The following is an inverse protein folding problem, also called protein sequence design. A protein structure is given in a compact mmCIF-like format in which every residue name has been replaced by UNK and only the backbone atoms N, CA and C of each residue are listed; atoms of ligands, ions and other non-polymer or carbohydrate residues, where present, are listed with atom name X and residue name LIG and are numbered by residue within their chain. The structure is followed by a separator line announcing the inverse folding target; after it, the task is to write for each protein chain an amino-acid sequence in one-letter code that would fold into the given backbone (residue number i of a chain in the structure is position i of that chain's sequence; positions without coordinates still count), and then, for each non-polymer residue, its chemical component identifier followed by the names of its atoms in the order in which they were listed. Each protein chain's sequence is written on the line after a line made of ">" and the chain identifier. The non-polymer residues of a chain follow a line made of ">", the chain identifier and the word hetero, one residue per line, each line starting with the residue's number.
data_IF_578519323497
#
_entry.id   IF_578519323497
#
_cell.length_a   1.000
_cell.length_b   1.000
_cell.length_c   1.000
_cell.angle_alpha   90.00
_cell.angle_beta   90.00
_cell.angle_gamma   90.00
#
_symmetry.space_group_name_H-M   'P 1'
#
loop_
_entity.id
_entity.type
_entity.pdbx_description
1 polymer ?
#
# COMPACT_ATOMS: atom_id res chain seq x y z
N UNK A 1 27.06 2.51 -24.38
CA UNK A 1 26.10 2.46 -23.28
C UNK A 1 25.67 1.04 -23.01
N UNK A 2 25.79 0.49 -21.60
CA UNK A 2 25.43 -0.56 -20.87
C UNK A 2 24.31 -0.85 -20.30
N UNK A 3 24.07 -1.86 -19.12
CA UNK A 3 23.12 -2.27 -18.46
C UNK A 3 23.19 -1.77 -17.35
N UNK A 4 24.07 -1.54 -16.84
CA UNK A 4 24.70 -1.56 -15.31
C UNK A 4 24.47 0.14 -15.05
N UNK A 5 24.75 0.96 -16.39
CA UNK A 5 24.26 2.43 -16.57
C UNK A 5 23.15 3.08 -16.28
N UNK A 6 21.77 1.77 -17.11
CA UNK A 6 20.46 2.30 -16.60
C UNK A 6 20.87 2.20 -15.01
N UNK A 7 20.83 1.05 -14.18
CA UNK A 7 20.80 1.27 -12.92
C UNK A 7 21.36 2.39 -12.03
N UNK A 8 22.73 2.73 -12.69
CA UNK A 8 23.22 3.86 -12.07
C UNK A 8 22.73 4.91 -12.12
N UNK A 9 22.20 5.48 -13.13
CA UNK A 9 21.40 6.62 -13.40
C UNK A 9 20.44 6.91 -12.46
N UNK A 10 19.22 5.54 -12.58
CA UNK A 10 18.08 5.37 -11.56
C UNK A 10 18.52 5.02 -10.33
N UNK A 11 19.43 4.79 -9.49
CA UNK A 11 19.65 4.41 -8.16
C UNK A 11 20.11 6.18 -7.50
N UNK A 12 21.55 6.65 -8.34
CA UNK A 12 21.52 8.76 -8.19
C UNK A 12 20.23 9.50 -8.32
N UNK A 13 19.33 8.97 -9.33
CA UNK A 13 18.07 9.92 -9.22
C UNK A 13 16.91 9.87 -8.05
N UNK A 14 17.24 8.78 -7.44
CA UNK A 14 16.71 8.00 -6.03
C UNK A 14 17.06 8.82 -4.89
N UNK A 15 18.70 8.61 -4.85
CA UNK A 15 19.44 8.87 -3.46
C UNK A 15 19.32 10.33 -4.09
N UNK A 16 19.38 10.83 -5.14
CA UNK A 16 19.93 12.48 -4.89
C UNK A 16 21.44 13.03 -4.82
N UNK A 17 22.14 12.08 -4.24
CA UNK A 17 23.38 12.12 -4.07
C UNK A 17 24.26 11.03 -4.52
N UNK A 18 25.57 11.46 -5.41
CA UNK A 18 26.20 10.49 -5.86
C UNK A 18 26.69 9.17 -4.74
N UNK A 19 27.29 10.02 -3.71
CA UNK A 19 28.27 9.32 -2.69
C UNK A 19 27.68 7.96 -1.90
N UNK A 20 26.39 8.36 -1.64
CA UNK A 20 24.91 7.22 -0.69
C UNK A 20 24.53 6.29 -2.16
N UNK A 21 24.52 6.62 -3.86
CA UNK A 21 24.16 5.82 -4.51
C UNK A 21 25.38 5.06 -4.88
N UNK A 22 26.32 5.17 -4.69
CA UNK A 22 27.86 4.95 -4.66
C UNK A 22 27.96 3.72 -4.13
N UNK A 23 27.58 3.51 -2.61
CA UNK A 23 27.10 2.96 -1.55
C UNK A 23 26.44 1.80 -1.77
N UNK A 24 25.24 2.18 -1.97
CA UNK A 24 24.29 1.24 -2.35
C UNK A 24 24.15 0.59 -3.56
N UNK A 25 24.85 0.99 -4.94
CA UNK A 25 25.79 0.08 -5.73
C UNK A 25 27.40 -0.82 -4.90
N UNK A 26 27.59 -0.66 -4.48
CA UNK A 26 28.86 -1.14 -3.87
C UNK A 26 29.81 -1.01 -4.75
N UNK A 27 29.85 0.27 -5.08
CA UNK A 27 30.96 0.61 -5.87
C UNK A 27 31.23 2.32 -5.51
N UNK A 28 33.15 2.34 -6.05
CA UNK A 28 33.63 3.54 -5.02
C UNK A 28 32.80 4.98 -6.00
N UNK A 29 32.78 6.22 -5.46
CA UNK A 29 32.36 7.33 -6.08
C UNK A 29 32.68 7.55 -6.99
N UNK A 30 34.35 7.73 -7.20
CA UNK A 30 35.04 8.33 -8.83
C UNK A 30 34.67 6.78 -10.07
N UNK A 31 34.36 5.84 -9.59
CA UNK A 31 34.08 4.86 -10.55
C UNK A 31 32.38 5.30 -10.61
N UNK A 32 31.89 5.29 -9.92
CA UNK A 32 30.41 5.51 -10.48
C UNK A 32 30.40 7.39 -11.23
N UNK A 33 31.27 8.15 -10.82
CA UNK A 33 30.88 9.38 -11.19
C UNK A 33 31.39 9.60 -12.74
N UNK A 34 32.65 8.56 -12.87
CA UNK A 34 33.35 8.45 -14.08
C UNK A 34 32.74 7.63 -15.09
N UNK A 35 31.74 6.95 -14.81
CA UNK A 35 30.28 6.12 -15.54
C UNK A 35 29.46 6.80 -15.72
N UNK A 36 28.98 8.00 -14.92
CA UNK A 36 27.71 8.45 -15.32
C UNK A 36 28.58 9.94 -16.58
N UNK A 37 29.93 10.24 -16.46
CA UNK A 37 30.34 11.27 -17.05
C UNK A 37 30.57 10.59 -18.65
N UNK A 38 30.93 9.20 -18.75
CA UNK A 38 31.29 8.58 -19.93
C UNK A 38 29.43 8.62 -20.75
N UNK A 39 28.73 7.80 -19.83
CA UNK A 39 27.19 8.13 -20.23
C UNK A 39 27.14 9.05 -20.86
N UNK A 40 27.05 10.63 -19.98
CA UNK A 40 26.61 11.81 -20.55
C UNK A 40 27.55 12.64 -22.00
N UNK A 41 28.93 11.93 -21.90
CA UNK A 41 29.19 12.59 -23.31
C UNK A 41 29.19 11.26 -24.48
N UNK A 42 28.67 10.18 -24.01
CA UNK A 42 27.95 9.44 -25.30
C UNK A 42 26.89 9.86 -25.58
N UNK A 43 25.53 10.25 -24.74
CA UNK A 43 24.59 10.88 -25.14
C UNK A 43 24.10 12.72 -25.85
N UNK A 44 25.93 12.99 -25.48
CA UNK A 44 25.63 14.64 -26.14
C UNK A 44 24.66 15.28 -24.93
N UNK A 45 24.57 15.09 -23.44
CA UNK A 45 23.99 15.89 -22.79
C UNK A 45 23.75 15.43 -21.73
N UNK A 46 23.55 16.45 -20.60
CA UNK A 46 23.80 16.12 -18.94
C UNK A 46 22.60 15.52 -18.58
N UNK A 47 22.59 14.23 -17.83
CA UNK A 47 21.10 14.03 -16.95
C UNK A 47 21.18 14.60 -15.82
N UNK A 48 21.98 15.10 -15.12
CA UNK A 48 21.64 15.59 -13.85
C UNK A 48 22.52 16.63 -14.14
N UNK A 49 21.68 17.65 -13.01
CA UNK A 49 22.49 19.11 -12.46
C UNK A 49 22.29 19.28 -11.18
N UNK A 50 23.00 20.52 -10.64
CA UNK A 50 22.89 20.85 -9.21
C UNK A 50 22.46 22.11 -9.33
N UNK A 51 21.10 21.95 -8.14
CA UNK A 51 20.37 22.92 -8.49
C UNK A 51 20.15 23.46 -6.39
N UNK A 52 20.28 24.44 -6.17
CA UNK A 52 20.44 24.76 -4.68
C UNK A 52 21.27 24.08 -3.99
N UNK A 53 22.40 23.46 -4.60
CA UNK A 53 23.31 22.30 -3.75
C UNK A 53 22.60 20.87 -4.06
N UNK A 54 21.93 20.61 -4.34
CA UNK A 54 21.43 19.30 -3.98
C UNK A 54 21.12 18.78 -5.91
N UNK A 55 22.03 17.52 -6.14
CA UNK A 55 21.38 16.92 -7.24
C UNK A 55 20.14 16.25 -7.70
N UNK A 56 19.74 16.85 -8.87
CA UNK A 56 18.38 17.14 -9.67
C UNK A 56 18.46 16.29 -10.88
N UNK A 57 17.51 15.57 -11.48
CA UNK A 57 17.30 15.25 -13.07
C UNK A 57 17.63 16.53 -14.03
N UNK A 58 17.69 16.67 -14.96
CA UNK A 58 17.37 17.53 -15.90
C UNK A 58 16.28 16.88 -16.97
N UNK A 59 15.74 17.62 -17.95
CA UNK A 59 14.68 16.83 -18.96
C UNK A 59 15.30 16.04 -19.12
N UNK A 60 16.31 15.76 -19.74
CA UNK A 60 17.21 15.20 -20.86
C UNK A 60 17.12 13.73 -19.62
N UNK A 61 17.54 13.90 -17.78
CA UNK A 61 17.74 13.07 -17.17
C UNK A 61 16.24 12.50 -16.93
N UNK A 62 15.32 12.83 -16.79
CA UNK A 62 14.11 12.36 -16.72
C UNK A 62 13.64 11.29 -17.81
N UNK A 63 13.40 12.43 -19.04
CA UNK A 63 13.36 10.99 -20.38
C UNK A 63 13.99 9.85 -20.38
N UNK A 64 15.36 10.02 -20.13
CA UNK A 64 16.22 8.92 -20.00
C UNK A 64 15.97 8.18 -18.74
N UNK A 65 15.44 8.10 -17.46
CA UNK A 65 15.12 7.37 -15.90
C UNK A 65 13.80 6.84 -16.71
N UNK A 66 12.69 7.18 -17.45
CA UNK A 66 11.68 6.84 -18.19
C UNK A 66 12.05 5.54 -19.08
N UNK A 67 12.45 5.94 -20.31
CA UNK A 67 13.17 5.08 -21.18
C UNK A 67 14.04 3.34 -20.31
N UNK A 68 14.68 4.20 -18.99
CA UNK A 68 15.34 3.04 -18.91
C UNK A 68 14.59 2.18 -17.95
N UNK A 69 13.99 2.37 -17.46
CA UNK A 69 13.10 1.98 -16.42
C UNK A 69 12.39 0.67 -17.35
N UNK A 70 11.96 1.64 -18.16
CA UNK A 70 11.05 0.48 -19.41
C UNK A 70 11.78 -0.53 -20.08
N UNK A 71 13.01 -0.14 -20.30
CA UNK A 71 14.27 -0.78 -21.03
C UNK A 71 14.35 -2.22 -19.77
N UNK A 72 14.58 -2.01 -18.71
CA UNK A 72 15.17 -2.89 -17.59
C UNK A 72 13.66 -3.50 -17.47
N UNK A 73 12.40 -3.34 -17.42
CA UNK A 73 11.22 -4.13 -17.35
C UNK A 73 11.21 -5.10 -18.86
N UNK A 74 11.47 -4.66 -20.06
CA UNK A 74 11.10 -5.39 -21.26
C UNK A 74 12.51 -6.60 -20.85
N UNK A 75 13.76 -6.57 -20.41
CA UNK A 75 14.24 -7.26 -19.88
C UNK A 75 13.71 -8.35 -18.97
N UNK A 76 13.18 -7.78 -18.03
CA UNK A 76 12.73 -8.70 -16.69
C UNK A 76 11.82 -9.37 -17.73
N UNK A 77 10.82 -9.16 -18.12
CA UNK A 77 9.80 -9.55 -19.02
C UNK A 77 10.48 -10.79 -19.79
N UNK A 78 11.68 -10.75 -20.77
CA UNK A 78 12.15 -11.98 -21.41
C UNK A 78 12.68 -12.68 -20.56
N UNK A 79 13.79 -12.20 -19.16
CA UNK A 79 14.45 -13.29 -18.17
C UNK A 79 13.02 -14.25 -18.03
N UNK A 80 12.12 -13.44 -17.62
CA UNK A 80 10.49 -14.46 -16.56
C UNK A 80 10.16 -15.56 -18.02
N UNK A 81 9.81 -15.13 -19.12
CA UNK A 81 9.78 -15.87 -20.11
C UNK A 81 10.08 -16.90 -20.06
N UNK A 82 11.43 -16.93 -20.55
CA UNK A 82 12.82 -17.71 -20.73
C UNK A 82 12.85 -18.92 -19.47
N UNK A 83 12.48 -18.36 -18.12
CA UNK A 83 12.23 -19.09 -16.78
C UNK A 83 11.00 -19.98 -16.94
N UNK A 84 9.57 -19.25 -17.17
CA UNK A 84 9.23 -20.55 -17.27
C UNK A 84 8.94 -21.77 -18.45
N UNK A 85 9.65 -21.58 -19.32
CA UNK A 85 10.22 -22.77 -20.34
C UNK A 85 11.08 -23.40 -19.11
N UNK A 86 11.94 -22.91 -18.16
CA UNK A 86 12.43 -23.94 -17.36
C UNK A 86 12.09 -24.37 -15.84
N UNK A 87 11.45 -25.64 -15.92
CA UNK A 87 10.82 -26.64 -14.85
C UNK A 87 11.48 -26.28 -13.26
N UNK A 88 12.91 -25.69 -13.46
CA UNK A 88 13.61 -25.72 -12.33
C UNK A 88 13.83 -24.13 -11.97
N UNK A 89 13.60 -23.33 -12.70
CA UNK A 89 13.70 -21.92 -12.69
C UNK A 89 12.74 -21.04 -11.18
N UNK A 90 13.27 -20.78 -10.18
CA UNK A 90 13.48 -20.03 -9.39
C UNK A 90 12.83 -18.46 -9.78
N UNK A 91 11.42 -18.49 -9.00
CA UNK A 91 10.80 -16.95 -9.47
C UNK A 91 10.51 -16.27 -8.24
N UNK A 92 10.69 -14.89 -8.20
CA UNK A 92 10.40 -13.74 -7.55
C UNK A 92 9.01 -13.21 -7.35
N UNK A 93 7.99 -12.76 -6.71
CA UNK A 93 6.81 -12.04 -6.40
C UNK A 93 7.48 -10.40 -5.38
N UNK A 94 6.93 -9.48 -5.49
CA UNK A 94 7.20 -8.69 -4.82
C UNK A 94 5.85 -8.00 -4.92
N UNK A 95 5.28 -8.39 -3.80
CA UNK A 95 3.85 -7.89 -3.37
C UNK A 95 3.84 -6.66 -2.05
N UNK A 96 3.49 -5.77 -2.32
CA UNK A 96 2.93 -4.77 -1.95
C UNK A 96 1.69 -4.80 -0.85
N UNK A 97 1.24 -4.75 0.62
CA UNK A 97 -0.07 -4.30 0.75
C UNK A 97 -0.02 -3.19 2.11
N UNK A 98 -1.02 -3.32 2.46
CA UNK A 98 -0.98 -2.14 3.87
C UNK A 98 -0.58 -3.28 5.32
N UNK A 99 0.14 -3.03 6.06
CA UNK A 99 0.39 -3.49 7.46
C UNK A 99 -0.95 -4.73 7.61
N UNK A 100 -2.03 -3.57 7.96
CA UNK A 100 -3.17 -4.41 8.94
C UNK A 100 -3.76 -5.53 7.42
N UNK A 101 -3.72 -5.10 6.41
CA UNK A 101 -4.36 -6.12 5.49
C UNK A 101 -3.71 -7.21 5.30
N UNK A 102 -2.52 -8.01 5.10
CA UNK A 102 -1.03 -8.32 5.26
C UNK A 102 -1.64 -9.24 6.43
N UNK A 103 -1.42 -9.10 7.24
CA UNK A 103 -2.25 -9.62 9.12
C UNK A 103 -3.13 -10.42 8.66
N UNK A 104 -4.29 -9.81 8.18
CA UNK A 104 -5.35 -10.78 7.89
C UNK A 104 -5.77 -11.39 6.67
N UNK A 105 -5.23 -11.04 5.31
CA UNK A 105 -5.66 -11.34 4.41
C UNK A 105 -4.30 -12.57 4.10
N UNK A 106 -3.33 -12.75 4.03
CA UNK A 106 -1.77 -13.02 3.20
C UNK A 106 -1.79 -14.51 4.07
N UNK A 107 -1.88 -14.91 5.13
CA UNK A 107 -1.95 -16.63 5.98
C UNK A 107 -2.55 -17.19 5.00
N UNK A 108 -3.49 -17.36 4.84
CA UNK A 108 -4.55 -17.84 4.10
C UNK A 108 -4.26 -17.84 2.72
N UNK A 109 -3.78 -16.94 2.29
CA UNK A 109 -3.69 -16.89 0.52
C UNK A 109 -2.37 -17.61 0.29
N UNK A 110 -1.39 -17.26 1.19
CA UNK A 110 -0.05 -17.75 1.10
C UNK A 110 0.40 -19.33 1.55
N UNK A 111 -0.44 -19.82 2.65
CA UNK A 111 -0.98 -21.15 2.61
C UNK A 111 -1.61 -21.75 1.43
N UNK A 112 -2.18 -21.46 0.87
CA UNK A 112 -2.76 -21.91 -0.24
C UNK A 112 -2.11 -22.15 -1.73
N UNK A 113 -1.20 -20.93 -1.83
CA UNK A 113 -0.12 -20.99 -2.88
C UNK A 113 1.16 -21.75 -2.60
N UNK A 114 1.67 -21.93 -1.56
CA UNK A 114 2.94 -22.64 -1.21
C UNK A 114 2.32 -24.27 -1.40
N UNK A 115 1.12 -24.40 -1.29
CA UNK A 115 0.48 -25.59 -1.43
C UNK A 115 0.45 -26.27 -2.78
N UNK A 116 0.12 -25.24 -3.61
CA UNK A 116 0.30 -25.11 -5.38
C UNK A 116 1.67 -25.02 -5.78
N UNK A 117 2.67 -24.15 -5.10
CA UNK A 117 3.63 -23.38 -5.71
C UNK A 117 5.18 -23.49 -4.90
N UNK A 118 6.11 -24.69 -5.32
CA UNK A 118 7.23 -24.60 -4.65
C UNK A 118 8.41 -24.44 -5.51
N UNK A 119 8.51 -23.03 -5.89
CA UNK A 119 9.83 -22.74 -6.87
C UNK A 119 9.36 -21.51 -7.04
N UNK A 120 9.14 -20.61 -6.05
CA UNK A 120 8.55 -19.21 -6.05
C UNK A 120 8.60 -18.62 -4.37
N UNK A 121 9.73 -17.27 -4.61
CA UNK A 121 9.59 -16.51 -3.51
C UNK A 121 9.16 -15.18 -3.45
N UNK A 122 8.18 -15.05 -2.35
CA UNK A 122 7.26 -13.92 -2.24
C UNK A 122 8.24 -12.78 -0.85
N UNK A 123 8.73 -11.78 -2.05
CA UNK A 123 8.79 -11.07 -0.56
C UNK A 123 7.58 -9.77 -0.34
N UNK A 124 7.31 -9.56 0.86
CA UNK A 124 6.04 -8.63 1.10
C UNK A 124 6.89 -7.37 1.55
N UNK A 125 6.25 -6.58 0.90
CA UNK A 125 6.52 -5.20 1.59
C UNK A 125 5.30 -4.50 1.74
N UNK A 126 5.51 -4.16 3.28
CA UNK A 126 4.43 -3.36 4.06
C UNK A 126 4.39 -2.09 4.29
N UNK A 127 3.72 -1.19 3.54
CA UNK A 127 3.97 0.25 3.53
C UNK A 127 2.43 0.61 3.30
N UNK A 128 2.49 2.17 3.67
CA UNK A 128 1.44 3.03 3.54
C UNK A 128 0.96 3.06 1.47
N UNK A 129 -0.73 3.48 1.61
CA UNK A 129 -0.70 3.36 0.14
C UNK A 129 -0.08 4.06 -0.71
N UNK A 130 0.20 5.36 -0.10
CA UNK A 130 1.19 6.24 -1.16
C UNK A 130 2.26 5.87 -1.70
N UNK A 131 3.17 5.36 -0.67
CA UNK A 131 4.25 4.54 -0.59
C UNK A 131 4.07 3.44 -2.08
N UNK A 132 3.41 2.50 -1.33
CA UNK A 132 3.06 1.03 -2.45
C UNK A 132 2.41 1.96 -3.58
N UNK A 133 1.90 2.86 -4.01
CA UNK A 133 1.88 3.22 -5.48
C UNK A 133 3.55 3.42 -6.08
N UNK A 134 3.98 4.25 -5.78
CA UNK A 134 5.20 5.24 -5.71
C UNK A 134 6.02 3.71 -5.96
N UNK A 135 6.12 2.74 -5.08
CA UNK A 135 7.04 1.43 -5.58
C UNK A 135 6.57 0.87 -6.92
N UNK A 136 5.35 0.88 -7.15
CA UNK A 136 4.58 -0.24 -7.77
C UNK A 136 5.36 0.63 -9.36
N UNK A 137 4.88 1.68 -9.60
CA UNK A 137 5.39 2.90 -10.15
C UNK A 137 6.79 2.92 -10.66
N UNK A 138 7.83 2.55 -9.86
CA UNK A 138 8.95 2.67 -9.98
C UNK A 138 9.78 1.06 -10.06
N UNK A 139 8.99 0.35 -10.69
CA UNK A 139 8.96 -1.05 -10.75
C UNK A 139 9.60 -2.02 -9.99
N UNK A 140 9.55 -1.29 -8.53
CA UNK A 140 9.97 -2.33 -6.90
C UNK A 140 8.74 -3.58 -6.80
N UNK A 141 7.84 -2.92 -6.91
CA UNK A 141 6.58 -4.21 -6.74
C UNK A 141 6.05 -4.85 -8.04
N UNK A 142 5.30 -6.39 -8.33
CA UNK A 142 4.93 -6.43 -9.37
C UNK A 142 3.76 -6.48 -8.84
N UNK A 143 3.12 -6.46 -7.48
CA UNK A 143 1.36 -6.16 -7.48
C UNK A 143 1.31 -5.76 -6.41
N UNK A 144 0.05 -4.69 -5.88
CA UNK A 144 -0.49 -4.22 -4.60
C UNK A 144 -1.72 -4.59 -4.31
N UNK A 145 -2.45 -4.82 -2.69
CA UNK A 145 -2.95 -4.59 -2.37
C UNK A 145 -3.77 -3.62 -1.82
N UNK A 146 -4.67 -2.81 -2.61
CA UNK A 146 -4.76 -1.24 -2.05
C UNK A 146 -6.05 -1.04 -2.70
N UNK A 147 -6.43 0.48 -2.49
CA UNK A 147 -7.35 0.70 -3.22
C UNK A 147 -7.18 1.38 -4.64
N UNK A 148 -8.20 1.11 -5.71
CA UNK A 148 -7.83 1.50 -6.55
C UNK A 148 -6.66 2.39 -7.27
N UNK A 149 -5.68 2.59 -8.26
CA UNK A 149 -4.79 2.93 -8.71
C UNK A 149 -5.37 4.49 -9.54
N UNK A 150 -5.26 5.40 -9.75
CA UNK A 150 -6.09 6.14 -10.41
C UNK A 150 -5.44 6.29 -11.72
N UNK A 151 -4.37 6.12 -11.88
CA UNK A 151 -4.00 5.56 -13.47
C UNK A 151 -4.69 4.34 -13.71
N UNK A 152 -5.83 4.37 -14.54
CA UNK A 152 -6.24 3.09 -15.16
C UNK A 152 -5.65 2.66 -16.73
N UNK A 153 -4.62 3.60 -17.32
CA UNK A 153 -4.30 3.38 -18.64
C UNK A 153 -3.28 2.29 -18.44
N UNK A 154 -2.20 2.81 -17.60
CA UNK A 154 -1.27 1.91 -17.52
C UNK A 154 -1.76 0.41 -16.12
N UNK A 155 -2.60 0.54 -15.24
CA UNK A 155 -2.97 -0.74 -13.96
C UNK A 155 -3.76 -0.87 -14.46
N UNK A 156 -4.35 -2.13 -14.43
CA UNK A 156 -5.24 -3.21 -13.93
C UNK A 156 -5.60 -2.47 -11.93
N UNK A 157 -6.75 -2.52 -12.40
CA UNK A 157 -7.85 -2.64 -10.81
C UNK A 157 -8.43 -3.62 -10.51
N UNK A 158 -8.30 -4.75 -10.48
CA UNK A 158 -9.56 -6.05 -10.16
C UNK A 158 -9.70 -5.73 -8.67
N UNK A 159 -11.33 -5.43 -8.27
CA UNK A 159 -11.89 -5.61 -7.21
C UNK A 159 -11.82 -6.52 -6.95
N UNK A 160 -11.64 -6.78 -5.84
CA UNK A 160 -11.48 -7.94 -4.75
C UNK A 160 -12.71 -8.07 -3.51
N UNK A 161 -12.64 -6.97 -2.88
CA UNK A 161 -13.91 -6.16 -1.79
C UNK A 161 -14.26 -4.85 -1.60
N UNK A 162 -15.78 -4.84 -1.00
CA UNK A 162 -15.68 -3.46 -0.46
C UNK A 162 -16.10 -3.78 0.69
N UNK A 163 -15.07 -2.74 1.60
CA UNK A 163 -14.88 -2.60 2.51
C UNK A 163 -15.58 -1.30 3.55
N UNK A 164 -15.80 -1.34 4.31
CA UNK A 164 -16.57 -0.39 5.52
C UNK A 164 -16.43 0.08 6.37
N UNK A 165 -16.50 1.31 6.74
CA UNK A 165 -15.38 1.96 7.72
C UNK A 165 -16.32 2.46 9.04
N UNK A 166 -15.40 1.53 10.52
CA UNK A 166 -16.83 1.56 11.40
C UNK A 166 -15.77 2.43 12.73
N UNK A 167 -17.12 2.41 13.65
CA UNK A 167 -16.55 3.43 14.61
C UNK A 167 -16.25 2.31 15.38
N UNK A 168 -14.67 2.01 15.86
CA UNK A 168 -14.66 0.99 17.32
C UNK A 168 -14.79 1.82 18.35
N UNK A 169 -16.07 1.07 19.65
CA UNK A 169 -15.70 2.51 20.95
C UNK A 169 -15.78 0.83 22.04
N UNK A 170 -14.97 1.81 22.85
CA UNK A 170 -14.66 0.74 24.02
C UNK A 170 -16.30 1.06 24.75
N UNK A 171 -16.24 -1.18 25.13
CA UNK A 171 -17.62 -1.08 25.67
C UNK A 171 -18.27 -0.42 26.78
N UNK A 172 -17.19 0.14 27.90
CA UNK A 172 -17.16 0.94 28.70
C UNK A 172 -17.76 2.11 28.57
N UNK A 173 -17.71 2.72 27.26
CA UNK A 173 -18.05 4.27 26.69
C UNK A 173 -19.33 4.02 25.71
N UNK A 174 -20.13 2.89 25.73
CA UNK A 174 -20.67 2.29 24.58
C UNK A 174 -22.81 2.90 25.13
N UNK A 175 -22.37 3.40 26.74
CA UNK A 175 -23.89 3.92 27.56
C UNK A 175 -23.81 5.51 26.34
N UNK A 176 -22.88 6.33 25.80
CA UNK A 176 -22.75 7.18 25.29
C UNK A 176 -23.58 7.19 24.30
N UNK A 177 -23.98 6.83 23.44
CA UNK A 177 -24.63 6.29 21.88
C UNK A 177 -25.61 5.74 22.19
N UNK A 178 -26.60 5.33 23.62
CA UNK A 178 -27.57 5.00 23.89
C UNK A 178 -28.57 5.69 23.55
N UNK A 179 -28.75 7.11 23.22
CA UNK A 179 -29.81 7.90 22.52
C UNK A 179 -29.58 8.66 21.21
N UNK A 180 -28.48 8.12 20.57
CA UNK A 180 -28.12 7.72 19.35
C UNK A 180 -27.55 7.18 18.42
N UNK A 181 -28.28 5.99 18.71
CA UNK A 181 -28.46 4.60 18.46
C UNK A 181 -29.57 4.66 17.26
N UNK A 182 -29.54 4.30 16.15
CA UNK A 182 -30.22 3.70 15.31
C UNK A 182 -31.18 2.47 15.49
N UNK A 183 -32.12 2.22 15.10
CA UNK A 183 -33.00 0.38 14.79
C UNK A 183 -31.41 -0.40 14.42
N UNK A 184 -30.58 -0.10 13.77
CA UNK A 184 -29.83 -0.81 12.65
C UNK A 184 -28.44 -1.02 13.29
N UNK A 185 -28.12 -0.86 14.81
CA UNK A 185 -26.72 -0.29 15.46
C UNK A 185 -25.75 0.36 14.25
N UNK A 186 -26.32 2.02 13.64
CA UNK A 186 -25.80 2.55 13.61
C UNK A 186 -25.65 3.91 14.56
N UNK A 187 -24.31 4.43 14.35
CA UNK A 187 -24.26 6.00 15.79
C UNK A 187 -24.32 6.97 14.53
N UNK A 188 -24.99 8.26 15.27
CA UNK A 188 -24.74 9.22 14.92
C UNK A 188 -23.57 10.44 16.09
N UNK A 189 -22.68 10.35 15.17
CA UNK A 189 -22.02 11.33 15.53
C UNK A 189 -22.33 12.82 15.97
N UNK A 190 -23.08 13.27 16.91
CA UNK A 190 -23.12 14.72 17.21
C UNK A 190 -22.01 15.41 18.22
N UNK A 191 -22.46 16.68 17.93
CA UNK A 191 -21.42 18.05 17.97
C UNK A 191 -21.25 17.78 19.65
N UNK A 192 -22.47 17.41 20.13
CA UNK A 192 -22.37 17.38 21.95
C UNK A 192 -21.70 16.03 22.41
N UNK A 193 -21.40 14.84 21.59
CA UNK A 193 -21.05 13.99 22.24
C UNK A 193 -19.14 13.70 22.41
N UNK A 194 -19.72 14.03 23.85
CA UNK A 194 -17.55 13.82 24.67
C UNK A 194 -17.07 12.79 24.41
N UNK A 195 -16.49 12.23 23.39
CA UNK A 195 -15.76 10.86 23.24
C UNK A 195 -14.45 11.34 22.61
N UNK A 196 -13.09 11.21 23.39
CA UNK A 196 -11.72 10.63 23.27
C UNK A 196 -11.72 9.98 22.02
N UNK A 197 -11.07 10.55 20.78
CA UNK A 197 -10.45 9.52 19.43
C UNK A 197 -9.12 9.28 19.63
N UNK A 198 -8.66 8.01 19.34
CA UNK A 198 -7.42 7.76 18.81
C UNK A 198 -7.54 7.70 17.65
N UNK A 199 -6.69 8.56 16.51
CA UNK A 199 -6.58 8.64 15.19
C UNK A 199 -5.12 8.25 14.38
N UNK A 200 -5.35 8.00 13.11
CA UNK A 200 -4.39 7.73 12.23
C UNK A 200 -3.87 9.35 12.15
N UNK A 201 -2.51 9.17 11.55
CA UNK A 201 -1.90 10.92 10.61
C UNK A 201 -2.49 11.10 9.32
N UNK A 202 -2.68 12.09 9.05
CA UNK A 202 -3.50 12.69 8.16
C UNK A 202 -2.60 11.57 6.93
N UNK A 203 -1.39 11.52 6.61
CA UNK A 203 -0.51 11.21 5.75
C UNK A 203 -1.68 9.36 5.03
N UNK A 204 -1.85 9.31 6.07
CA UNK A 204 -2.65 7.83 6.00
C UNK A 204 -3.99 7.87 5.06
N UNK A 205 -4.73 7.21 4.28
CA UNK A 205 -5.88 6.74 4.03
C UNK A 205 -7.11 6.93 5.02
N UNK A 206 -6.89 6.28 5.99
CA UNK A 206 -7.86 6.31 7.37
C UNK A 206 -8.14 7.77 8.07
N UNK A 207 -6.92 8.08 8.20
CA UNK A 207 -6.74 9.42 8.67
C UNK A 207 -7.43 10.54 8.04
N UNK A 208 -7.25 10.62 6.71
CA UNK A 208 -8.18 11.38 5.62
C UNK A 208 -9.38 11.28 5.71
N UNK A 209 -9.91 9.94 5.95
CA UNK A 209 -11.04 9.18 5.82
C UNK A 209 -12.04 10.31 7.41
N UNK A 210 -11.24 9.63 8.77
CA UNK A 210 -11.59 10.34 9.67
C UNK A 210 -11.44 11.68 9.59
N UNK A 211 -11.09 12.43 9.19
CA UNK A 211 -11.26 13.97 9.08
C UNK A 211 -12.43 14.39 8.06
N UNK A 212 -12.59 13.59 7.18
CA UNK A 212 -14.00 14.49 6.40
C UNK A 212 -15.12 13.45 7.32
N UNK A 213 -14.93 12.35 8.26
CA UNK A 213 -16.12 12.07 8.90
C UNK A 213 -16.54 13.31 9.46
N UNK A 214 -15.44 13.97 10.73
CA UNK A 214 -15.63 14.73 11.24
C UNK A 214 -16.28 16.03 10.59
N UNK A 215 -15.64 16.30 10.08
CA UNK A 215 -16.00 17.60 8.77
C UNK A 215 -17.44 17.88 8.41
N UNK A 216 -18.15 16.45 8.14
CA UNK A 216 -19.29 16.03 7.66
C UNK A 216 -20.43 16.17 8.50
N UNK A 217 -20.11 15.72 9.77
CA UNK A 217 -20.82 15.36 11.00
C UNK A 217 -20.89 16.80 12.13
N UNK A 218 -20.14 17.56 11.56
CA UNK A 218 -19.64 18.88 12.23
C UNK A 218 -19.40 18.44 14.23
N UNK A 219 -18.66 17.23 13.68
CA UNK A 219 -18.20 16.91 15.38
C UNK A 219 -16.25 17.23 14.98
N UNK A 220 -16.24 18.21 16.44
CA UNK A 220 -14.99 17.75 16.93
C UNK A 220 -14.17 17.37 17.75
N UNK A 221 -13.46 16.32 17.90
CA UNK A 221 -13.24 16.03 19.58
C UNK A 221 -12.50 16.57 20.31
N UNK A 222 -12.60 16.30 21.54
CA UNK A 222 -11.81 17.66 22.81
C UNK A 222 -10.65 16.52 23.05
N UNK A 223 -10.32 15.28 22.36
CA UNK A 223 -9.20 14.66 23.03
C UNK A 223 -8.79 13.90 22.20
N UNK A 224 -7.58 13.76 21.50
CA UNK A 224 -7.17 13.09 20.05
C UNK A 224 -5.60 12.50 20.86
N UNK A 225 -5.55 11.53 20.61
CA UNK A 225 -4.26 10.74 20.33
C UNK A 225 -3.89 10.19 18.63
N UNK A 226 -2.82 10.68 17.77
CA UNK A 226 -2.52 9.96 17.16
C UNK A 226 -1.07 8.96 17.43
N UNK A 227 -1.29 8.48 16.38
CA UNK A 227 -0.42 7.25 16.15
C UNK A 227 -0.19 7.14 14.41
N UNK A 228 0.32 6.23 13.60
CA UNK A 228 0.51 5.44 12.88
C UNK A 228 0.29 4.06 12.39
N UNK A 229 -0.30 3.61 13.14
CA UNK A 229 -0.48 1.73 13.05
C UNK A 229 -1.82 1.75 13.25
N UNK A 230 -2.95 1.12 12.37
CA UNK A 230 -4.58 0.85 13.33
C UNK A 230 -3.99 -0.37 14.36
N UNK A 231 -3.06 -1.27 14.33
CA UNK A 231 -3.30 -2.27 15.49
C UNK A 231 -3.04 -1.43 16.52
N UNK A 232 -1.81 -0.21 16.68
CA UNK A 232 -2.06 0.75 18.08
C UNK A 232 -3.28 1.35 18.43
N UNK A 233 -3.88 1.79 17.57
CA UNK A 233 -5.05 2.54 17.90
C UNK A 233 -6.08 1.51 18.38
N UNK A 234 -6.45 0.71 17.47
CA UNK A 234 -7.41 -0.36 18.00
C UNK A 234 -6.82 -1.02 19.49
N UNK A 235 -5.75 -1.32 20.14
CA UNK A 235 -5.25 -1.63 21.39
C UNK A 235 -5.61 -0.53 22.05
N UNK A 236 -5.44 0.67 21.88
CA UNK A 236 -5.27 1.54 22.86
C UNK A 236 -7.04 1.72 23.32
N UNK A 237 -7.71 1.64 21.88
CA UNK A 237 -9.41 1.75 22.10
C UNK A 237 -10.08 0.83 22.73
N UNK A 238 -9.48 -0.19 22.69
CA UNK A 238 -9.87 -1.84 23.94
C UNK A 238 -9.22 -1.48 25.52
N UNK A 239 -8.50 -0.31 25.48
CA UNK A 239 -7.91 -0.19 27.08
C UNK A 239 -8.90 1.17 27.61
N UNK A 240 -9.89 1.22 26.56
CA UNK A 240 -10.29 2.51 27.11
C UNK A 240 -10.22 4.01 26.79
N UNK A 241 -9.18 3.88 26.42
CA UNK A 241 -8.43 5.79 26.13
C UNK A 241 -9.28 6.16 25.28
N UNK A 242 -9.97 5.95 24.03
CA UNK A 242 -10.97 6.52 23.06
C UNK A 242 -11.40 5.58 22.29
N UNK A 243 -12.31 6.36 21.00
CA UNK A 243 -12.57 5.26 20.21
C UNK A 243 -11.48 5.75 19.20
N UNK A 244 -12.03 4.82 17.41
CA UNK A 244 -11.28 5.04 16.77
C UNK A 244 -11.86 4.34 15.31
N UNK A 245 -11.75 5.05 14.06
CA UNK A 245 -11.99 4.31 12.91
C UNK A 245 -11.58 2.91 12.42
N UNK A 246 -12.08 2.30 11.99
CA UNK A 246 -11.45 0.89 11.32
C UNK A 246 -12.08 0.54 10.55
N UNK A 247 -11.36 -0.72 9.16
CA UNK A 247 -12.05 -1.11 8.44
C UNK A 247 -12.96 -2.41 9.08
N UNK A 248 -14.14 -2.48 8.28
CA UNK A 248 -15.03 -3.77 8.76
C UNK A 248 -14.57 -5.22 8.64
N UNK A 249 -13.15 -5.29 8.19
CA UNK A 249 -12.17 -6.78 8.08
C UNK A 249 -12.24 -6.88 9.13
N UNK A 250 -11.84 -5.89 10.51
CA UNK A 250 -11.79 -6.40 11.80
C UNK A 250 -12.66 -7.00 13.01
N UNK A 251 -13.82 -6.84 12.59
CA UNK A 251 -14.76 -7.55 12.86
C UNK A 251 -14.55 -8.94 12.85
N UNK A 252 -13.84 -9.39 12.17
CA UNK A 252 -13.42 -11.03 12.18
C UNK A 252 -12.32 -11.45 12.61
N UNK A 253 -11.52 -10.78 13.45
CA UNK A 253 -10.78 -10.35 14.30
C UNK A 253 -11.02 -10.62 15.76
N UNK A 254 -11.84 -11.72 16.02
CA UNK A 254 -12.38 -12.14 17.38
C UNK A 254 -11.43 -10.87 19.30
N UNK A 255 -10.47 -11.26 18.60
CA UNK A 255 -9.42 -10.48 19.84
C UNK A 255 -9.68 -9.39 20.39
N UNK A 256 -10.75 -8.24 20.30
CA UNK A 256 -11.11 -7.71 21.22
C UNK A 256 -12.49 -7.65 21.01
N UNK A 257 -13.29 -8.16 20.78
CA UNK A 257 -14.56 -9.00 20.77
C UNK A 257 -15.42 -8.75 22.16
N UNK A 258 -14.64 -8.65 23.15
CA UNK A 258 -14.64 -8.69 24.79
C UNK A 258 -14.96 -6.90 25.15
N UNK A 259 -14.28 -6.33 24.74
CA UNK A 259 -13.41 -4.64 24.77
C UNK A 259 -14.09 -3.98 23.93
N UNK A 260 -14.57 -3.91 22.59
CA UNK A 260 -14.92 -2.67 21.52
C UNK A 260 -16.13 -3.50 21.35
N UNK A 261 -16.90 -2.43 20.98
CA UNK A 261 -18.24 -2.73 20.29
C UNK A 261 -18.28 -1.90 19.05
N UNK A 262 -18.15 -2.33 18.01
CA UNK A 262 -18.42 -1.71 16.38
C UNK A 262 -19.36 -1.54 15.97
N UNK A 263 -19.46 -0.12 15.34
CA UNK A 263 -20.81 0.48 15.08
C UNK A 263 -20.58 1.21 13.29
N UNK A 264 -21.59 1.05 12.26
CA UNK A 264 -21.16 1.87 11.50
C UNK A 264 -21.83 3.32 11.76
N UNK A 265 -21.31 4.05 10.95
CA UNK A 265 -21.80 5.78 11.03
C UNK A 265 -23.49 6.42 10.22
N UNK A 266 -23.95 6.61 10.47
CA UNK A 266 -25.56 6.57 9.77
C UNK A 266 -25.27 8.07 9.06
N UNK A 267 -24.47 8.89 9.30
CA UNK A 267 -24.84 10.30 9.02
C UNK A 267 -23.15 10.04 7.81
N UNK A 268 -22.80 9.38 7.54
CA UNK A 268 -21.07 8.91 6.59
C UNK A 268 -21.27 7.33 6.82
N UNK A 269 -22.15 6.47 5.62
CA UNK A 269 -21.51 5.70 5.38
C UNK A 269 -20.77 5.38 4.35
N UNK A 270 -19.08 5.63 4.65
CA UNK A 270 -18.30 5.58 3.70
C UNK A 270 -17.68 4.13 3.53
N UNK A 271 -17.49 3.66 2.40
CA UNK A 271 -16.95 2.33 1.26
C UNK A 271 -16.02 2.96 0.62
N UNK A 272 -14.88 1.62 1.03
CA UNK A 272 -13.64 1.99 0.00
C UNK A 272 -13.78 0.54 -0.61
N UNK A 273 -13.37 0.65 -2.23
CA UNK A 273 -13.20 -0.75 -3.07
C UNK A 273 -11.47 -1.03 -2.70
N UNK A 274 -11.48 -2.04 -2.11
CA UNK A 274 -9.91 -3.12 -2.00
C UNK A 274 -9.90 -3.74 -3.27
N UNK A 275 -9.08 -3.79 -3.94
CA UNK A 275 -8.36 -3.93 -5.19
C UNK A 275 -7.11 -4.79 -5.58
N UNK A 276 -6.89 -5.53 -6.20
CA UNK A 276 -5.71 -6.18 -6.90
C UNK A 276 -5.35 -5.32 -7.96
N UNK A 277 -4.34 -4.78 -7.75
CA UNK A 277 -3.49 -3.95 -8.45
C UNK A 277 -2.30 -4.21 -9.08
N UNK A 278 -2.14 -3.55 -10.51
CA UNK A 278 -0.28 -4.61 -11.31
C UNK A 278 -1.08 -4.32 -12.43
N UNK A 279 0.53 -4.01 -13.23
CA UNK A 279 0.33 -3.01 -14.28
C UNK A 279 0.08 -4.29 -15.68
N UNK A 280 -0.54 -3.55 -16.54
CA UNK A 280 -1.24 -4.03 -17.61
C UNK A 280 -0.16 -4.62 -18.78
N UNK A 281 0.94 -4.05 -18.83
CA UNK A 281 1.91 -4.86 -19.56
C UNK A 281 2.90 -5.91 -19.10
N UNK A 282 2.61 -6.04 -17.44
CA UNK A 282 3.45 -6.84 -16.89
C UNK A 282 3.28 -7.95 -17.44
N UNK A 283 4.05 -9.45 -17.99
CA UNK A 283 4.26 -10.83 -17.80
C UNK A 283 3.68 -11.43 -16.52
N UNK A 284 2.87 -11.99 -17.13
CA UNK A 284 2.47 -12.76 -15.71
C UNK A 284 2.89 -14.32 -15.51
N UNK A 285 3.46 -14.65 -15.14
CA UNK A 285 3.89 -16.09 -15.06
C UNK A 285 3.32 -16.87 -14.28
N UNK A 286 3.37 -18.01 -14.23
CA UNK A 286 2.58 -18.96 -13.95
C UNK A 286 1.93 -18.56 -12.01
N UNK A 287 3.07 -18.56 -11.68
CA UNK A 287 3.40 -18.04 -10.34
C UNK A 287 2.24 -16.60 -9.76
N UNK A 288 2.58 -15.91 -10.51
CA UNK A 288 1.85 -14.48 -9.88
C UNK A 288 0.29 -14.86 -10.85
N UNK A 289 0.41 -15.73 -11.84
CA UNK A 289 -1.27 -15.97 -12.32
C UNK A 289 -1.85 -16.89 -11.11
N UNK A 290 -1.27 -17.57 -10.51
CA UNK A 290 -1.93 -18.31 -9.50
C UNK A 290 -2.08 -17.18 -8.25
N UNK A 291 -0.94 -16.29 -7.88
CA UNK A 291 -1.92 -16.03 -6.68
C UNK A 291 -2.61 -14.90 -7.04
N UNK A 292 -2.44 -14.28 -8.43
CA UNK A 292 -4.16 -13.52 -8.84
C UNK A 292 -4.84 -13.92 -8.50
N UNK A 293 -5.17 -15.03 -9.01
CA UNK A 293 -6.28 -16.43 -9.29
C UNK A 293 -6.46 -16.56 -7.61
N UNK A 294 -5.91 -16.70 -6.74
CA UNK A 294 -5.91 -16.90 -5.26
C UNK A 294 -6.10 -16.06 -4.42
N UNK A 295 -5.97 -14.64 -4.98
CA UNK A 295 -6.35 -13.37 -4.18
C UNK A 295 -7.98 -12.54 -4.66
N UNK A 296 -8.53 -13.11 -6.15
CA UNK A 296 -9.97 -13.17 -6.14
C UNK A 296 -10.82 -14.46 -6.07
N UNK A 297 -10.30 -15.13 -5.34
CA UNK A 297 -10.95 -16.29 -4.94
C UNK A 297 -11.09 -16.23 -3.65
N UNK A 298 -10.36 -15.92 -2.50
CA UNK A 298 -10.32 -15.94 -1.26
C UNK A 298 -10.92 -14.10 -0.13
N UNK A 299 -10.07 -13.18 -1.16
CA UNK A 299 -10.72 -12.13 -0.48
C UNK A 299 -11.97 -11.84 -0.42
N UNK A 300 -12.39 -12.57 -1.18
CA UNK A 300 -14.29 -11.69 -1.52
C UNK A 300 -15.00 -12.65 -0.10
N UNK A 301 -14.19 -13.94 0.14
CA UNK A 301 -14.87 -14.56 1.35
C UNK A 301 -14.66 -14.04 3.01
N UNK A 302 -13.11 -13.51 2.49
CA UNK A 302 -12.79 -12.77 3.85
C UNK A 302 -13.29 -11.80 4.32
N UNK A 303 -13.69 -10.68 3.46
CA UNK A 303 -14.89 -9.46 4.09
C UNK A 303 -16.26 -10.56 4.23
N UNK A 304 -16.47 -9.50 5.25
CA UNK A 304 -18.13 -9.97 6.03
C UNK A 304 -19.13 -9.18 5.23
N UNK A 305 -19.78 -10.13 4.69
CA UNK A 305 -21.01 -9.58 4.38
C UNK A 305 -21.69 -8.50 5.72
N UNK A 306 -21.54 -7.29 6.05
CA UNK A 306 -22.42 -7.00 6.49
C UNK A 306 -23.86 -6.65 5.90
N UNK A 307 -24.77 -7.36 6.60
CA UNK A 307 -26.51 -7.25 5.96
C UNK A 307 -26.56 -6.20 7.14
N UNK A 308 -26.10 -4.78 6.66
CA UNK A 308 -27.04 -3.71 6.82
C UNK A 308 -28.52 -3.58 6.54
N UNK A 309 -29.15 -4.55 6.59
CA UNK A 309 -30.95 -4.58 6.71
C UNK A 309 -31.68 -3.60 7.28
#
# INVERSE_FOLDING_TARGET
>A
MNWNQLQYVLTIAQEKNITKAAQKLYLSQPSLSMSMKSLEQELGTALFERKNGTLSLTYAGELFCHWAISTLRSQQILSDQLSDISIDARHEIRLGISPHRSLILLPDILTAFYERSHNCDIQIIEEPTYLLKELLEEDQLDLIIDIPHPDTINYNSALLAREHILLAVPKQKTALFQKNLSSKQAVLLTPDLELPFILLTEKQILGQISQRIFEACAFHPQTTITCSNIETALTLAAQGLGATFVPDIYIRQKRFSDKITYYSLENYPDTRDVCLIYRKNQYLNRHLQLLLELFRERVPVLYPELKYS
#
